data_IF_488795001078
#
_entry.id   IF_488795001078
#
_cell.length_a   1.000
_cell.length_b   1.000
_cell.length_c   1.000
_cell.angle_alpha   90.00
_cell.angle_beta   90.00
_cell.angle_gamma   90.00
#
_symmetry.space_group_name_H-M   'P 1'
#
loop_
_entity.id
_entity.type
_entity.pdbx_description
1 polymer ?
#
# COMPACT_ATOMS: atom_id res chain seq x y z
N UNK A 1 15.36 -9.54 -6.20
CA UNK A 1 15.57 -8.75 -4.77
C UNK A 1 17.12 -8.54 -5.33
N UNK A 2 17.72 -10.00 -4.43
CA UNK A 2 19.90 -8.97 -4.62
C UNK A 2 20.20 -8.50 -5.81
N UNK A 3 19.60 -9.40 -6.71
CA UNK A 3 20.57 -8.81 -7.98
C UNK A 3 20.03 -7.61 -8.44
N UNK A 4 18.80 -6.89 -8.49
CA UNK A 4 18.28 -5.86 -8.71
C UNK A 4 18.71 -4.76 -7.38
N UNK A 5 19.21 -4.92 -6.41
CA UNK A 5 19.64 -4.28 -5.44
C UNK A 5 21.21 -3.87 -5.67
N UNK A 6 21.75 -4.89 -6.66
CA UNK A 6 23.21 -4.79 -6.74
C UNK A 6 23.38 -3.59 -8.47
N UNK A 7 22.50 -4.31 -9.22
CA UNK A 7 22.33 -3.78 -10.46
C UNK A 7 21.87 -2.45 -10.19
N UNK A 8 20.94 -1.89 -9.63
CA UNK A 8 20.49 -0.62 -9.22
C UNK A 8 21.48 0.12 -8.60
N UNK A 9 22.83 -0.35 -7.52
CA UNK A 9 23.06 0.10 -6.64
C UNK A 9 22.26 0.71 -5.54
N UNK A 10 21.14 0.25 -4.86
CA UNK A 10 20.19 0.70 -4.35
C UNK A 10 20.58 0.60 -3.30
N UNK A 11 20.62 2.19 -2.50
CA UNK A 11 21.39 2.30 -0.62
C UNK A 11 19.84 2.51 -0.10
N UNK A 12 19.14 3.47 -0.36
CA UNK A 12 17.97 4.15 -0.24
C UNK A 12 16.96 4.65 -1.17
N UNK A 13 15.94 4.94 -0.83
CA UNK A 13 14.59 5.66 -1.15
C UNK A 13 15.43 6.17 -2.36
N UNK A 14 14.53 6.33 -3.56
CA UNK A 14 15.04 6.50 -4.53
C UNK A 14 15.03 8.75 -4.87
N UNK A 15 14.00 9.13 -3.46
CA UNK A 15 13.68 10.19 -3.44
C UNK A 15 14.99 10.86 -2.65
N UNK A 16 15.53 9.80 -1.88
CA UNK A 16 16.61 10.38 -0.36
C UNK A 16 17.79 10.84 -0.66
N UNK A 17 18.14 11.45 0.18
CA UNK A 17 19.56 12.18 0.03
C UNK A 17 20.34 12.19 1.32
N UNK A 18 21.48 11.68 2.13
CA UNK A 18 22.06 11.91 2.92
C UNK A 18 22.76 13.29 3.07
N UNK A 19 22.79 13.75 4.08
CA UNK A 19 23.25 15.07 4.18
C UNK A 19 23.77 15.16 5.35
N UNK A 20 24.60 16.28 5.83
CA UNK A 20 25.66 16.27 6.92
C UNK A 20 25.59 15.47 8.12
N UNK A 21 24.02 15.96 8.76
CA UNK A 21 23.33 15.25 9.98
C UNK A 21 22.33 15.16 9.35
N UNK A 22 21.92 14.23 8.96
CA UNK A 22 21.16 13.31 8.58
C UNK A 22 20.55 12.40 7.28
N UNK A 23 18.95 12.63 6.74
CA UNK A 23 18.38 12.36 5.65
C UNK A 23 17.52 13.57 5.42
N UNK A 24 17.12 13.51 3.73
CA UNK A 24 15.90 14.71 3.33
C UNK A 24 15.24 14.03 2.67
N UNK A 25 13.97 14.41 1.89
CA UNK A 25 13.56 13.90 1.02
C UNK A 25 13.31 14.74 0.26
N UNK A 26 13.08 14.34 -1.47
CA UNK A 26 12.61 15.11 -2.28
C UNK A 26 10.81 15.25 -2.12
N UNK A 27 10.31 15.85 -2.33
CA UNK A 27 8.88 15.96 -2.70
C UNK A 27 8.38 16.91 -3.48
N UNK A 28 8.16 16.61 -4.48
CA UNK A 28 7.63 17.46 -6.57
C UNK A 28 9.66 18.02 -6.35
N UNK A 29 9.30 19.80 -6.22
CA UNK A 29 10.57 20.51 -6.52
C UNK A 29 11.22 20.76 -5.39
N UNK A 30 10.37 20.97 -3.82
CA UNK A 30 11.32 20.88 -3.00
C UNK A 30 12.30 19.76 -1.96
N UNK A 31 12.95 20.31 -1.36
CA UNK A 31 13.81 19.26 -0.25
C UNK A 31 12.92 19.54 1.01
N UNK A 32 12.90 18.20 1.83
CA UNK A 32 12.34 18.44 3.34
C UNK A 32 13.37 17.57 3.89
N UNK A 33 13.57 17.75 5.20
CA UNK A 33 14.03 17.04 6.42
C UNK A 33 12.93 15.75 6.59
N UNK A 34 14.03 14.65 6.56
CA UNK A 34 13.26 13.49 6.61
C UNK A 34 12.90 13.10 7.89
N UNK A 35 11.31 13.46 7.46
CA UNK A 35 10.00 13.48 8.95
C UNK A 35 10.23 11.54 9.49
N UNK A 36 10.26 11.06 10.44
CA UNK A 36 9.84 10.08 10.65
C UNK A 36 8.98 9.44 11.07
N UNK A 37 7.76 9.74 11.35
CA UNK A 37 6.69 9.06 11.19
C UNK A 37 5.81 9.37 10.42
N UNK A 38 6.27 9.63 8.74
CA UNK A 38 5.85 9.76 7.63
C UNK A 38 5.80 8.35 6.96
N UNK A 39 4.98 7.43 6.47
CA UNK A 39 5.19 6.40 5.89
C UNK A 39 6.00 6.35 4.72
N UNK A 40 7.16 5.37 4.56
CA UNK A 40 7.84 5.37 3.23
C UNK A 40 7.37 5.03 2.17
N UNK A 41 7.58 6.17 1.33
CA UNK A 41 7.23 6.04 -0.22
C UNK A 41 8.29 5.62 -1.12
N UNK A 42 7.75 5.37 -2.54
CA UNK A 42 8.94 5.35 -3.41
C UNK A 42 10.06 4.37 -3.12
N UNK A 43 9.45 3.35 -2.98
CA UNK A 43 10.36 1.78 -2.50
C UNK A 43 9.60 0.63 -3.63
N UNK A 44 10.28 -0.01 -3.88
CA UNK A 44 9.97 -1.70 -4.89
C UNK A 44 9.76 -2.53 -3.48
N UNK A 45 8.96 -3.43 -4.40
CA UNK A 45 8.79 -4.54 -3.43
C UNK A 45 9.83 -5.84 -3.02
N UNK A 46 11.00 -5.07 -3.77
CA UNK A 46 12.07 -5.78 -3.38
C UNK A 46 12.71 -5.48 -2.33
N UNK A 47 12.82 -3.96 -2.21
CA UNK A 47 12.86 -3.14 -0.57
C UNK A 47 12.33 -3.35 0.69
N UNK A 48 10.62 -3.65 0.27
CA UNK A 48 10.24 -3.47 1.00
C UNK A 48 9.72 -5.21 1.86
N UNK A 49 9.70 -5.91 0.97
CA UNK A 49 10.21 -8.10 1.11
C UNK A 49 11.38 -7.82 1.54
N UNK A 50 12.95 -7.26 1.72
CA UNK A 50 13.73 -7.41 2.30
C UNK A 50 13.52 -6.63 3.77
N UNK A 51 13.16 -5.51 3.81
CA UNK A 51 12.66 -4.39 5.41
C UNK A 51 12.10 -5.76 6.13
N UNK A 52 11.00 -6.14 6.01
CA UNK A 52 10.39 -7.02 6.26
C UNK A 52 11.38 -8.74 7.29
N UNK A 53 12.14 -9.33 6.45
CA UNK A 53 12.77 -9.91 6.39
C UNK A 53 13.52 -9.80 7.73
N UNK A 54 14.38 -8.76 7.25
CA UNK A 54 15.51 -8.16 8.08
C UNK A 54 14.98 -7.55 10.01
N UNK A 55 13.45 -7.26 9.74
CA UNK A 55 12.82 -7.07 11.00
C UNK A 55 11.79 -8.42 11.33
N UNK A 56 12.04 -9.70 11.29
CA UNK A 56 11.86 -10.38 11.86
C UNK A 56 10.04 -10.77 11.55
N UNK A 57 9.44 -10.12 10.13
CA UNK A 57 8.53 -10.23 9.67
C UNK A 57 7.70 -10.47 8.12
N UNK A 58 6.73 -10.56 7.83
CA UNK A 58 6.98 -10.42 6.13
C UNK A 58 5.78 -9.72 5.93
N UNK A 59 5.64 -9.23 4.35
CA UNK A 59 4.28 -8.54 3.71
C UNK A 59 3.30 -9.70 3.75
N UNK A 60 2.25 -8.81 4.22
CA UNK A 60 0.36 -9.63 4.33
C UNK A 60 0.60 -10.11 2.65
N UNK A 61 0.14 -10.95 2.35
CA UNK A 61 -0.74 -11.43 1.26
C UNK A 61 -1.53 -10.28 0.98
N UNK A 62 -2.46 -10.75 -0.13
CA UNK A 62 -3.61 -9.49 -0.63
C UNK A 62 -4.80 -9.69 -0.09
N UNK A 63 -4.62 -11.12 0.30
CA UNK A 63 -5.83 -11.86 1.50
C UNK A 63 -6.36 -11.28 2.72
N UNK A 64 -4.67 -11.43 3.51
CA UNK A 64 -4.61 -11.27 4.47
C UNK A 64 -5.32 -10.02 5.09
N UNK A 65 -4.94 -8.67 3.90
CA UNK A 65 -4.90 -7.60 3.42
C UNK A 65 -5.87 -6.94 3.97
N UNK A 66 -6.85 -7.33 2.94
CA UNK A 66 -8.06 -7.60 2.50
C UNK A 66 -9.10 -8.19 4.14
N UNK A 67 -8.78 -8.99 4.60
CA UNK A 67 -9.55 -9.82 5.36
C UNK A 67 -9.33 -8.48 6.79
N UNK A 68 -8.14 -7.70 6.64
CA UNK A 68 -7.89 -6.91 8.09
C UNK A 68 -8.60 -5.45 7.37
N UNK A 69 -8.83 -5.46 6.36
CA UNK A 69 -9.74 -4.09 6.27
C UNK A 69 -10.82 -4.18 5.89
N UNK A 70 -11.34 -5.66 5.54
CA UNK A 70 -12.64 -5.25 4.93
C UNK A 70 -14.10 -6.47 6.04
N UNK A 71 -13.06 -7.40 6.63
CA UNK A 71 -13.91 -7.84 7.84
C UNK A 71 -14.06 -7.52 9.11
N UNK A 72 -14.98 -8.29 9.86
CA UNK A 72 -14.91 -7.85 11.70
C UNK A 72 -15.18 -8.75 12.18
N UNK A 73 -14.51 -8.96 13.40
CA UNK A 73 -14.84 -10.05 14.25
C UNK A 73 -16.11 -10.72 14.51
N UNK A 74 -16.85 -11.76 14.32
CA UNK A 74 -17.47 -12.28 14.74
C UNK A 74 -17.95 -13.56 15.21
N UNK A 75 -18.70 -14.38 15.88
CA UNK A 75 -18.61 -15.45 16.75
C UNK A 75 -18.31 -16.78 15.84
N UNK A 76 -17.96 -16.79 14.80
CA UNK A 76 -17.54 -17.69 13.78
C UNK A 76 -15.71 -17.50 13.41
N UNK A 77 -15.36 -15.99 14.11
CA UNK A 77 -14.02 -15.71 13.89
C UNK A 77 -13.82 -14.28 12.57
N UNK A 78 -14.31 -14.34 11.47
CA UNK A 78 -14.24 -13.56 10.23
C UNK A 78 -15.97 -13.19 10.05
N UNK A 79 -16.53 -12.25 10.10
CA UNK A 79 -17.52 -11.64 9.35
C UNK A 79 -17.72 -12.07 8.27
N UNK A 80 -18.90 -13.15 7.56
CA UNK A 80 -19.37 -13.17 6.13
C UNK A 80 -19.36 -11.87 4.73
N UNK A 81 -20.00 -10.53 5.81
CA UNK A 81 -20.21 -9.33 5.19
C UNK A 81 -18.78 -9.00 5.02
N UNK A 82 -18.24 -8.34 3.69
CA UNK A 82 -17.19 -7.51 3.68
C UNK A 82 -17.58 -5.95 3.50
N UNK A 83 -17.31 -5.42 4.33
CA UNK A 83 -17.23 -3.83 4.34
C UNK A 83 -16.66 -3.23 3.08
N UNK A 84 -17.15 -2.12 2.61
CA UNK A 84 -16.66 -1.41 1.58
C UNK A 84 -14.90 -0.76 1.69
N UNK A 85 -15.59 -0.35 2.80
CA UNK A 85 -14.40 0.72 3.56
C UNK A 85 -13.68 -0.11 4.89
N UNK A 86 -12.86 0.52 5.57
CA UNK A 86 -12.25 0.15 6.22
C UNK A 86 -13.31 0.23 7.87
N UNK A 87 -13.90 1.99 7.95
CA UNK A 87 -14.56 2.43 9.24
C UNK A 87 -16.12 2.05 8.46
N UNK A 88 -16.79 0.72 7.99
CA UNK A 88 -17.79 1.07 7.09
C UNK A 88 -18.57 0.99 6.09
N UNK A 89 -19.35 1.67 5.67
CA UNK A 89 -20.26 1.57 4.14
C UNK A 89 -20.35 3.61 3.97
N UNK A 90 -19.90 4.27 4.81
CA UNK A 90 -19.79 5.67 4.69
C UNK A 90 -18.80 6.50 3.71
N UNK A 91 -18.87 7.03 2.61
CA UNK A 91 -17.86 7.00 1.61
C UNK A 91 -16.79 7.95 2.36
N UNK A 92 -15.51 8.17 1.37
CA UNK A 92 -14.49 8.82 2.27
C UNK A 92 -14.80 10.02 2.27
N UNK A 93 -14.04 10.41 3.35
CA UNK A 93 -13.43 11.89 3.66
C UNK A 93 -12.67 12.61 3.68
N UNK A 94 -11.68 13.46 3.70
CA UNK A 94 -10.59 13.68 4.75
C UNK A 94 -10.46 13.35 6.50
N UNK A 95 -12.05 13.20 7.17
CA UNK A 95 -11.76 12.62 8.16
C UNK A 95 -11.33 11.60 8.53
N UNK A 96 -11.11 10.63 7.77
CA UNK A 96 -11.14 9.41 7.76
C UNK A 96 -10.24 8.80 6.41
N UNK A 97 -9.93 8.92 5.96
CA UNK A 97 -8.89 8.94 4.81
C UNK A 97 -7.95 9.98 3.96
N UNK A 98 -6.63 9.87 3.62
CA UNK A 98 -5.97 10.85 2.71
C UNK A 98 -6.00 10.09 1.97
N UNK A 99 -6.91 10.95 0.50
CA UNK A 99 -6.95 10.68 -1.06
C UNK A 99 -7.66 11.63 -1.47
N UNK A 100 -7.61 11.96 -2.96
CA UNK A 100 -8.20 12.61 -3.43
C UNK A 100 -7.10 14.39 -3.55
N UNK A 101 -5.84 14.03 -3.51
CA UNK A 101 -4.67 14.78 -3.23
C UNK A 101 -4.70 15.93 -2.53
N UNK A 102 -5.55 15.63 -1.34
CA UNK A 102 -6.11 16.77 -0.28
C UNK A 102 -5.05 17.09 0.25
N UNK A 103 -3.81 16.61 1.41
CA UNK A 103 -2.82 16.69 1.87
C UNK A 103 -1.62 17.08 0.99
N UNK A 104 -1.72 16.95 -0.81
CA UNK A 104 -0.57 16.61 -1.55
C UNK A 104 0.77 16.20 -0.90
N UNK A 105 0.61 14.88 0.12
CA UNK A 105 1.16 14.48 0.17
C UNK A 105 0.59 12.91 1.16
N UNK A 106 1.97 12.45 1.90
CA UNK A 106 1.81 11.44 2.74
C UNK A 106 1.15 12.18 3.96
N UNK A 107 0.79 11.34 5.32
CA UNK A 107 0.32 12.11 5.98
C UNK A 107 0.82 11.03 7.99
N UNK A 108 1.19 11.62 8.70
CA UNK A 108 1.88 11.06 10.08
C UNK A 108 0.94 9.37 10.09
N UNK A 109 1.64 8.87 10.52
CA UNK A 109 1.30 7.17 10.64
C UNK A 109 -0.06 7.10 11.85
N UNK A 110 0.02 7.54 12.80
CA UNK A 110 -0.96 7.83 13.63
C UNK A 110 -2.26 9.04 13.63
N UNK A 111 -2.01 9.88 12.23
CA UNK A 111 -3.24 10.15 12.10
C UNK A 111 -4.50 9.44 11.17
N UNK A 112 -5.62 9.92 11.42
CA UNK A 112 -7.06 9.27 10.74
C UNK A 112 -7.54 8.00 11.22
N UNK A 113 -7.36 8.55 12.61
CA UNK A 113 -7.92 7.16 13.61
C UNK A 113 -9.45 6.80 13.73
N UNK A 114 -9.92 7.63 12.68
CA UNK A 114 -11.70 7.42 12.44
C UNK A 114 -11.70 6.39 11.33
N UNK A 115 -10.82 5.98 10.65
CA UNK A 115 -11.07 5.89 9.70
C UNK A 115 -10.16 4.18 9.64
N UNK A 116 -9.84 4.05 11.03
CA UNK A 116 -9.19 2.57 11.75
C UNK A 116 -10.42 1.49 11.06
N UNK A 117 -9.96 0.14 10.51
CA UNK A 117 -10.76 -0.92 10.60
C UNK A 117 -11.58 -1.31 11.69
N UNK A 118 -11.93 -2.75 11.68
CA UNK A 118 -12.71 -3.29 12.61
C UNK A 118 -11.66 -3.92 13.84
N UNK A 119 -10.33 -3.78 12.93
CA UNK A 119 -9.39 -4.78 13.40
C UNK A 119 -8.53 -3.18 14.37
N UNK A 120 -8.35 -2.59 14.21
CA UNK A 120 -7.56 -1.52 14.64
C UNK A 120 -7.00 -1.07 13.93
N UNK A 121 -6.78 -1.66 12.58
CA UNK A 121 -5.46 -1.40 11.56
C UNK A 121 -6.28 -0.37 10.77
N UNK A 122 -5.28 1.06 10.93
CA UNK A 122 -4.71 2.05 10.68
C UNK A 122 -4.49 2.62 9.14
N UNK A 123 -5.38 3.62 8.22
CA UNK A 123 -4.69 4.32 7.37
C UNK A 123 -4.63 2.65 6.62
N UNK A 124 -5.51 1.90 6.06
CA UNK A 124 -5.66 0.98 5.10
C UNK A 124 -6.39 1.66 4.02
N UNK A 125 -6.85 2.94 3.68
CA UNK A 125 -7.23 2.99 2.80
C UNK A 125 -6.49 4.61 2.36
N UNK A 126 -5.66 5.00 1.54
CA UNK A 126 -5.41 6.36 1.61
C UNK A 126 -4.22 6.16 1.43
N UNK A 127 -2.97 7.27 2.17
CA UNK A 127 -1.94 7.45 2.40
C UNK A 127 -0.99 6.94 1.04
N UNK A 128 -0.43 5.44 1.18
CA UNK A 128 0.11 4.92 0.16
C UNK A 128 0.06 3.88 -0.09
N UNK A 129 0.13 3.44 -1.34
CA UNK A 129 -0.17 1.92 -1.74
C UNK A 129 0.92 0.85 -1.19
N UNK A 130 -0.18 -0.37 -0.76
CA UNK A 130 0.41 -1.35 0.12
C UNK A 130 0.98 -1.97 -0.72
N UNK A 131 2.54 -2.63 -0.46
CA UNK A 131 3.04 -4.35 -1.72
C UNK A 131 2.47 -5.54 -0.79
N UNK A 132 2.12 -6.08 -1.78
CA UNK A 132 1.59 -7.29 -0.71
C UNK A 132 2.49 -8.14 -1.15
N UNK A 133 2.62 -9.48 -0.19
CA UNK A 133 3.62 -11.05 -0.72
C UNK A 133 3.16 -11.47 -2.35
N UNK A 134 1.45 -11.35 -2.48
CA UNK A 134 1.01 -12.10 -3.50
C UNK A 134 1.30 -11.71 -5.15
N UNK A 135 1.54 -12.39 -6.30
CA UNK A 135 1.39 -12.47 -7.21
C UNK A 135 0.08 -11.88 -7.83
N UNK A 136 -0.18 -11.17 -8.86
CA UNK A 136 -1.41 -11.17 -9.60
C UNK A 136 -1.80 -11.76 -10.57
N UNK A 137 -2.84 -12.31 -9.97
CA UNK A 137 -3.51 -13.64 -11.00
C UNK A 137 -4.86 -13.72 -10.65
N UNK A 138 -5.53 -14.23 -11.31
CA UNK A 138 -7.29 -13.96 -11.42
C UNK A 138 -7.50 -15.06 -10.18
N UNK A 139 -8.88 -14.35 -9.98
CA UNK A 139 -9.35 -14.93 -8.81
C UNK A 139 -10.23 -16.60 -9.28
N UNK A 140 -10.35 -17.70 -8.58
CA UNK A 140 -11.75 -18.82 -8.75
C UNK A 140 -12.74 -17.96 -9.79
N UNK A 141 -13.11 -18.20 -10.91
CA UNK A 141 -14.14 -17.84 -12.15
C UNK A 141 -14.03 -16.44 -11.99
N UNK A 142 -12.57 -16.19 -12.71
CA UNK A 142 -12.50 -14.64 -13.37
C UNK A 142 -13.06 -14.86 -14.77
N UNK A 143 -13.50 -13.77 -15.15
CA UNK A 143 -13.81 -13.81 -16.58
C UNK A 143 -13.72 -11.93 -17.19
N UNK A 144 -13.19 -11.83 -18.10
CA UNK A 144 -12.62 -10.93 -18.65
C UNK A 144 -13.66 -9.59 -18.82
N UNK A 145 -13.68 -8.28 -18.47
CA UNK A 145 -13.89 -7.33 -18.95
C UNK A 145 -14.09 -7.37 -20.58
N UNK A 146 -14.98 -6.53 -20.61
CA UNK A 146 -14.85 -6.01 -22.34
C UNK A 146 -13.45 -5.29 -22.80
N UNK A 147 -12.82 -4.77 -21.23
CA UNK A 147 -11.00 -3.84 -21.66
C UNK A 147 -10.52 -5.32 -21.47
N UNK A 148 -10.42 -5.98 -22.35
CA UNK A 148 -9.56 -7.24 -22.42
C UNK A 148 -8.05 -7.10 -21.93
N UNK A 149 -7.47 -5.96 -22.52
CA UNK A 149 -6.20 -5.70 -21.40
C UNK A 149 -5.75 -5.21 -20.40
N UNK A 150 -7.09 -5.07 -19.84
CA UNK A 150 -6.80 -4.45 -18.38
C UNK A 150 -5.87 -5.50 -17.45
N UNK A 151 -6.15 -6.61 -17.35
CA UNK A 151 -5.84 -7.64 -16.28
C UNK A 151 -4.86 -8.71 -16.74
N UNK A 152 -5.82 -9.96 -17.66
CA UNK A 152 -5.14 -10.61 -18.24
C UNK A 152 -4.02 -10.78 -18.65
N UNK A 153 -3.54 -9.80 -19.68
CA UNK A 153 -2.01 -9.60 -19.86
C UNK A 153 -0.91 -9.43 -19.00
N UNK A 154 -1.62 -9.04 -17.57
CA UNK A 154 -0.42 -8.61 -16.62
C UNK A 154 -0.63 -9.90 -15.65
N UNK A 155 -0.87 -10.72 -15.56
CA UNK A 155 -0.92 -12.27 -14.28
C UNK A 155 0.64 -12.71 -14.54
N UNK A 156 0.70 -13.21 -13.53
CA UNK A 156 1.72 -13.90 -12.97
C UNK A 156 3.36 -13.37 -12.97
N UNK A 157 3.04 -11.50 -13.82
CA UNK A 157 4.60 -11.10 -14.32
C UNK A 157 4.62 -9.70 -12.99
N UNK A 158 3.65 -9.38 -11.90
CA UNK A 158 3.46 -8.20 -11.13
C UNK A 158 2.75 -8.77 -9.50
N UNK A 159 3.38 -8.19 -8.57
CA UNK A 159 2.79 -7.90 -7.31
C UNK A 159 1.84 -7.17 -6.76
N UNK A 160 1.25 -7.53 -6.71
CA UNK A 160 -0.39 -6.72 -5.78
C UNK A 160 0.36 -5.41 -5.11
N UNK A 161 -0.75 -4.43 -4.85
CA UNK A 161 -1.07 -3.61 -4.05
C UNK A 161 -2.16 -3.27 -3.81
N UNK A 162 -2.47 -2.78 -2.61
CA UNK A 162 -3.62 -2.30 -2.07
C UNK A 162 -3.92 -1.24 -1.14
N UNK A 163 -5.49 -0.86 -0.96
CA UNK A 163 -5.32 0.42 -0.17
C UNK A 163 -5.57 1.75 -1.08
N UNK A 164 -5.14 1.86 -2.39
CA UNK A 164 -4.70 3.32 -2.67
C UNK A 164 -3.97 4.47 -1.84
N UNK A 165 -3.49 5.49 -2.82
CA UNK A 165 -2.54 6.32 -2.14
C UNK A 165 -3.19 7.86 -2.29
N UNK A 166 -2.77 8.60 -1.16
CA UNK A 166 -3.05 10.45 -1.12
C UNK A 166 -3.69 10.64 -2.03
N UNK A 167 -3.36 10.60 -3.54
CA UNK A 167 -3.51 11.25 -5.01
C UNK A 167 -4.70 10.04 -5.53
N UNK A 168 -5.11 8.94 -4.89
CA UNK A 168 -5.83 7.99 -5.54
C UNK A 168 -7.63 8.61 -5.29
N UNK A 169 -8.43 8.54 -6.16
CA UNK A 169 -9.42 9.13 -6.40
C UNK A 169 -10.66 8.37 -5.56
N UNK A 170 -11.39 9.00 -4.58
CA UNK A 170 -12.28 8.33 -3.48
C UNK A 170 -13.40 7.61 -3.98
N UNK A 171 -14.05 7.30 -5.45
CA UNK A 171 -14.86 7.59 -6.37
C UNK A 171 -14.50 5.86 -6.96
N UNK A 172 -13.07 5.62 -6.48
CA UNK A 172 -12.47 4.57 -7.35
C UNK A 172 -11.93 3.00 -6.36
N UNK A 173 -11.35 3.90 -5.14
CA UNK A 173 -11.00 3.11 -4.79
C UNK A 173 -12.07 2.37 -3.53
N UNK A 174 -12.04 0.93 -3.11
CA UNK A 174 -12.65 0.01 -2.02
C UNK A 174 -11.61 -0.66 -1.53
N UNK A 175 -12.16 -1.84 -0.79
CA UNK A 175 -11.15 -2.69 0.17
C UNK A 175 -11.08 -4.18 -0.92
N UNK A 176 -11.74 -3.82 -1.64
CA UNK A 176 -11.40 -4.94 -2.55
C UNK A 176 -10.24 -4.52 -4.06
N UNK A 177 -10.37 -3.47 -4.16
CA UNK A 177 -9.56 -2.77 -5.04
C UNK A 177 -7.62 -3.56 -5.47
N UNK A 178 -7.67 -4.14 -6.63
CA UNK A 178 -6.04 -4.66 -7.03
C UNK A 178 -5.63 -3.55 -7.73
N UNK A 179 -4.50 -2.77 -7.17
CA UNK A 179 -3.81 -2.69 -8.23
C UNK A 179 -2.21 -3.41 -8.66
N UNK A 180 -1.64 -3.59 -9.27
CA UNK A 180 -0.48 -4.18 -9.74
C UNK A 180 0.56 -3.31 -10.39
N UNK A 181 1.81 -3.68 -9.85
CA UNK A 181 3.11 -3.06 -10.58
C UNK A 181 4.08 -4.48 -10.72
N UNK A 182 4.96 -3.87 -11.41
CA UNK A 182 6.82 -4.80 -11.28
C UNK A 182 6.82 -4.76 -10.40
N UNK A 183 7.39 -5.39 -9.94
CA UNK A 183 8.43 -5.83 -8.53
C UNK A 183 9.89 -4.68 -8.23
N UNK A 184 9.67 -4.08 -9.44
CA UNK A 184 11.23 -3.43 -9.12
C UNK A 184 10.98 -1.78 -9.22
N UNK A 185 9.64 -1.60 -9.47
CA UNK A 185 8.96 -0.13 -9.75
C UNK A 185 9.29 0.15 -8.11
N UNK A 186 10.06 1.71 -8.48
CA UNK A 186 9.94 2.48 -7.14
C UNK A 186 9.64 4.34 -7.61
N UNK A 187 9.09 4.34 -8.73
CA UNK A 187 8.38 5.42 -9.35
C UNK A 187 7.17 5.47 -9.03
N UNK A 188 7.04 4.86 -8.23
CA UNK A 188 5.36 4.82 -7.82
C UNK A 188 4.89 5.40 -6.22
N UNK A 189 3.86 5.94 -5.73
CA UNK A 189 3.30 6.39 -4.85
C UNK A 189 3.38 4.92 -3.89
N UNK A 190 3.86 4.29 -3.64
CA UNK A 190 3.90 2.96 -2.88
C UNK A 190 4.67 2.80 -1.49
N UNK A 191 4.20 1.93 -0.47
CA UNK A 191 4.73 1.74 0.13
C UNK A 191 4.70 0.42 1.08
N UNK A 192 4.93 -0.35 2.23
CA UNK A 192 4.56 -1.10 2.62
C UNK A 192 3.75 -1.27 4.48
N UNK A 193 2.91 -2.52 4.46
CA UNK A 193 2.90 -2.93 5.75
C UNK A 193 3.48 -3.94 6.12
N UNK A 194 3.70 -4.15 7.36
CA UNK A 194 3.78 -5.74 7.97
C UNK A 194 2.74 -6.41 8.46
N UNK A 195 3.55 -7.65 8.51
CA UNK A 195 2.76 -8.31 9.23
C UNK A 195 3.52 -9.69 10.31
N UNK A 196 2.76 -10.64 11.16
CA UNK A 196 4.07 -11.33 11.58
C UNK A 196 4.42 -12.09 10.80
N UNK A 197 5.72 -12.84 11.01
CA UNK A 197 6.11 -14.13 10.34
C UNK A 197 5.16 -15.31 9.87
#
# INVERSE_FOLDING_TARGET
GWQWCQSRQAQHPVHWQRIANGWQRQHFDAWFDLEPDRPVIHISWFEADAYCRWAGRRLPTEAEWEAAAATEPDSAGLSQHKRPYPWGNEAPSPAVANLDWHTMGTVDVGALGAGDSAWGCRQMIGNVWEWTSTDFGPYPGFEMDPYKDYSAPWFHTRKVMRGGCWVTRSRLIRTQYRNFMTPDRRDILAGFRTCAA
#
